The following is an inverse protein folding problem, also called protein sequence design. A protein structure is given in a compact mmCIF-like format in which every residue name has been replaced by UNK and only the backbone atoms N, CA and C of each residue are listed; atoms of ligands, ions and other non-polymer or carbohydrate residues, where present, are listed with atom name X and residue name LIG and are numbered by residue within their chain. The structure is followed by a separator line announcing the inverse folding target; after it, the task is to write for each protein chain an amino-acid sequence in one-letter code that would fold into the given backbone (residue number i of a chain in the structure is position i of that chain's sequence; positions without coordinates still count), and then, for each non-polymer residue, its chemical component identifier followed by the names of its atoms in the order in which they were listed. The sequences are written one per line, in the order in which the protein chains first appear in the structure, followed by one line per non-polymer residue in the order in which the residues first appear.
data_IF_613078648297
#
_entry.id   IF_613078648297
#
_cell.length_a   1.000
_cell.length_b   1.000
_cell.length_c   1.000
_cell.angle_alpha   90.00
_cell.angle_beta   90.00
_cell.angle_gamma   90.00
#
_symmetry.space_group_name_H-M   'P 1'
#
loop_
_entity.id
_entity.type
_entity.pdbx_description
1 polymer ?
#
# COMPACT_ATOMS: atom_id res chain seq x y z
N UNK A 1 -24.52 2.79 12.31
CA UNK A 1 -25.56 2.19 13.32
C UNK A 1 -24.37 1.73 14.39
N UNK A 2 -23.92 2.01 15.70
CA UNK A 2 -23.56 1.34 16.28
C UNK A 2 -23.65 -0.47 16.70
N UNK A 3 -22.62 -0.90 16.67
CA UNK A 3 -22.43 -2.39 16.53
C UNK A 3 -23.37 -2.72 17.86
N UNK A 4 -24.44 -3.73 17.92
CA UNK A 4 -24.60 -3.95 19.14
C UNK A 4 -23.64 -5.31 19.96
N UNK A 5 -22.86 -5.53 19.10
CA UNK A 5 -21.61 -6.94 19.52
C UNK A 5 -20.48 -5.94 20.02
N UNK A 6 -19.94 -6.51 20.86
CA UNK A 6 -18.13 -6.64 21.47
C UNK A 6 -17.75 -7.56 21.26
N UNK A 7 -16.45 -7.17 20.58
CA UNK A 7 -15.64 -7.99 19.77
C UNK A 7 -14.31 -8.01 20.39
N UNK A 8 -13.51 -9.24 20.47
CA UNK A 8 -12.02 -9.37 21.33
C UNK A 8 -11.66 -9.98 19.64
N UNK A 9 -10.60 -9.72 20.16
CA UNK A 9 -8.88 -10.48 19.51
C UNK A 9 -7.45 -10.31 19.61
N UNK A 10 -6.63 -10.86 19.74
CA UNK A 10 -5.51 -10.89 19.89
C UNK A 10 -4.90 -10.00 18.89
N UNK A 11 -4.28 -8.77 19.50
CA UNK A 11 -3.56 -7.65 18.70
C UNK A 11 -2.31 -7.60 18.84
N UNK A 12 -1.44 -8.47 19.04
CA UNK A 12 0.31 -8.63 19.18
C UNK A 12 0.25 -9.77 18.07
N UNK A 13 1.30 -9.55 16.84
CA UNK A 13 1.52 -10.78 16.28
C UNK A 13 1.41 -11.78 16.56
N UNK A 14 1.24 -13.20 15.66
CA UNK A 14 1.30 -14.28 16.52
C UNK A 14 3.26 -15.13 16.53
N UNK A 15 3.42 -15.78 17.72
CA UNK A 15 4.58 -15.94 18.03
C UNK A 15 4.95 -15.77 19.78
N UNK A 16 6.23 -16.42 19.86
CA UNK A 16 6.67 -16.07 21.43
C UNK A 16 7.12 -15.18 21.62
N UNK A 17 6.42 -13.74 22.87
CA UNK A 17 6.69 -12.77 23.18
C UNK A 17 6.88 -12.56 24.31
N UNK A 18 7.54 -11.45 25.32
CA UNK A 18 7.18 -10.98 26.42
C UNK A 18 5.78 -10.61 26.99
N UNK A 19 4.95 -9.74 26.09
CA UNK A 19 3.68 -9.24 26.08
C UNK A 19 3.07 -9.52 24.83
N UNK A 20 2.29 -9.89 25.43
CA UNK A 20 0.64 -10.06 24.31
C UNK A 20 -0.57 -9.36 24.64
N UNK A 21 -1.33 -8.68 23.58
CA UNK A 21 -2.17 -7.55 23.87
C UNK A 21 -3.64 -8.11 23.58
N UNK A 22 -4.94 -8.38 24.14
CA UNK A 22 -5.70 -9.06 23.72
C UNK A 22 -6.79 -7.12 23.96
N UNK A 23 -7.70 -7.46 22.73
CA UNK A 23 -7.93 -6.04 22.54
C UNK A 23 -9.50 -6.52 22.43
N UNK A 24 -10.78 -5.78 23.42
CA UNK A 24 -12.11 -5.89 23.07
C UNK A 24 -13.09 -4.44 22.91
N UNK A 25 -13.71 -4.69 22.07
CA UNK A 25 -14.53 -3.27 21.79
C UNK A 25 -15.83 -3.83 21.68
N UNK A 26 -16.76 -2.25 21.74
CA UNK A 26 -18.11 -2.42 22.11
C UNK A 26 -19.06 -2.40 23.54
N UNK A 27 -20.39 -2.55 23.51
CA UNK A 27 -21.12 -1.65 24.53
C UNK A 27 -20.87 -2.61 25.99
N UNK A 28 -20.24 -3.98 25.88
CA UNK A 28 -19.73 -4.77 27.00
C UNK A 28 -18.72 -4.86 27.28
N UNK A 29 -17.64 -4.35 26.66
CA UNK A 29 -15.94 -4.40 27.21
C UNK A 29 -16.12 -4.18 28.21
N UNK A 30 -16.30 -3.68 29.03
CA UNK A 30 -16.24 -2.98 30.44
C UNK A 30 -16.25 -4.25 31.26
N UNK A 31 -18.03 -4.38 31.37
CA UNK A 31 -18.53 -5.66 31.84
C UNK A 31 -17.98 -7.14 31.51
N UNK A 32 -17.71 -7.35 30.83
CA UNK A 32 -16.52 -8.95 30.12
C UNK A 32 -15.57 -8.17 31.24
N UNK A 33 -14.87 -7.60 31.12
CA UNK A 33 -13.41 -7.46 31.76
C UNK A 33 -13.15 -7.22 33.04
N UNK A 34 -14.22 -6.55 33.82
CA UNK A 34 -14.92 -6.99 35.68
C UNK A 34 -14.56 -8.04 35.32
N UNK A 35 -15.23 -8.85 34.84
CA UNK A 35 -15.88 -10.69 35.10
C UNK A 35 -14.79 -11.24 35.03
N UNK A 36 -13.83 -11.02 34.25
CA UNK A 36 -12.58 -11.64 33.80
C UNK A 36 -11.34 -11.56 34.94
N UNK A 37 -11.13 -9.82 35.14
CA UNK A 37 -10.62 -9.69 36.55
C UNK A 37 -11.23 -10.00 38.14
N UNK A 38 -12.23 -10.10 38.06
CA UNK A 38 -12.77 -10.16 39.81
C UNK A 38 -13.04 -9.32 40.69
N UNK A 39 -12.21 -8.18 39.57
CA UNK A 39 -12.63 -6.87 40.76
C UNK A 39 -12.51 -5.49 39.32
N UNK A 40 -12.38 -4.02 40.74
CA UNK A 40 -13.02 -3.22 39.73
C UNK A 40 -11.88 -2.85 38.38
N UNK A 41 -12.25 -2.01 37.55
CA UNK A 41 -11.59 -1.92 36.13
C UNK A 41 -10.46 -0.85 36.92
N UNK A 42 -9.42 -0.21 36.20
CA UNK A 42 -8.37 0.81 36.50
C UNK A 42 -9.77 1.69 35.93
N UNK A 43 -8.96 2.93 36.50
CA UNK A 43 -9.43 4.28 36.12
C UNK A 43 -8.83 4.37 34.38
N UNK A 44 -9.64 5.36 33.80
CA UNK A 44 -9.77 5.52 32.64
C UNK A 44 -8.41 6.09 32.34
N UNK A 45 -7.53 5.77 31.51
CA UNK A 45 -5.95 5.43 30.67
C UNK A 45 -4.99 5.72 31.71
N UNK A 46 -5.43 4.50 32.97
CA UNK A 46 -4.35 4.50 34.22
C UNK A 46 -4.36 3.47 34.04
N UNK A 47 -2.92 2.37 33.83
CA UNK A 47 -2.48 1.04 33.67
C UNK A 47 -2.48 0.65 35.19
N UNK A 48 -3.63 -0.05 34.97
CA UNK A 48 -3.61 -1.36 36.55
C UNK A 48 -3.44 -2.49 36.47
N UNK A 49 -2.85 -3.26 37.22
CA UNK A 49 -2.28 -4.59 37.33
C UNK A 49 -3.46 -5.29 38.26
N UNK A 50 -3.64 -6.23 37.06
CA UNK A 50 -5.13 -7.51 37.23
C UNK A 50 -4.12 -9.01 36.68
N UNK A 51 -5.20 -9.43 37.96
CA UNK A 51 -4.81 -11.13 37.44
C UNK A 51 -6.34 -11.17 36.58
N UNK A 52 -6.38 -12.40 35.48
CA UNK A 52 -7.23 -13.05 34.57
C UNK A 52 -7.34 -14.63 35.47
N UNK A 53 -8.54 -14.59 35.21
CA UNK A 53 -9.24 -15.69 36.35
C UNK A 53 -10.02 -16.45 35.16
N UNK A 54 -10.04 -17.75 34.93
CA UNK A 54 -10.92 -18.77 34.39
C UNK A 54 -11.96 -19.08 34.99
N UNK A 55 -13.06 -20.20 34.61
CA UNK A 55 -14.38 -20.42 34.99
C UNK A 55 -14.30 -20.73 36.49
N UNK A 56 -13.41 -21.63 36.77
CA UNK A 56 -13.52 -22.17 38.18
C UNK A 56 -12.41 -21.34 39.03
N UNK A 57 -12.41 -20.12 38.70
CA UNK A 57 -11.46 -19.24 39.00
C UNK A 57 -10.34 -19.20 39.97
N UNK A 58 -9.07 -20.58 38.94
CA UNK A 58 -8.45 -20.69 38.97
C UNK A 58 -7.58 -19.22 38.13
N UNK A 59 -6.23 -18.83 38.81
CA UNK A 59 -4.87 -17.46 37.74
C UNK A 59 -5.00 -18.22 36.34
N UNK A 60 -5.49 -17.80 35.63
CA UNK A 60 -4.57 -18.15 34.30
C UNK A 60 -3.49 -17.45 33.61
N UNK A 61 -3.69 -15.73 34.04
CA UNK A 61 -2.17 -15.16 34.10
C UNK A 61 -2.44 -13.64 35.01
N UNK A 62 -2.10 -12.90 35.00
CA UNK A 62 -1.76 -11.72 34.97
C UNK A 62 -0.94 -10.31 34.21
N UNK A 63 -1.26 -9.22 34.72
CA UNK A 63 -1.09 -8.37 33.87
C UNK A 63 -1.61 -7.00 33.52
N UNK A 64 -2.03 -6.11 32.56
CA UNK A 64 -2.07 -4.32 32.78
C UNK A 64 -3.32 -4.66 31.90
N UNK A 65 -4.22 -3.93 32.70
CA UNK A 65 -5.50 -4.15 32.09
C UNK A 65 -5.55 -2.33 31.80
N UNK A 66 -6.40 -1.69 30.80
CA UNK A 66 -6.21 -0.18 29.80
C UNK A 66 -7.78 0.19 29.59
N UNK A 67 -8.25 0.92 30.18
CA UNK A 67 -10.17 1.38 29.74
C UNK A 67 -9.59 2.55 28.85
N UNK A 68 -10.63 2.68 27.37
CA UNK A 68 -10.53 3.62 26.93
C UNK A 68 -12.29 3.85 26.72
N UNK A 69 -12.74 4.75 27.22
CA UNK A 69 -14.43 5.16 27.08
C UNK A 69 -14.74 5.40 25.72
N UNK A 70 -16.15 5.13 25.49
CA UNK A 70 -16.44 5.90 24.23
C UNK A 70 -16.46 7.59 24.46
N UNK A 71 -16.45 8.86 23.54
CA UNK A 71 -15.72 8.02 21.92
C UNK A 71 -14.30 8.66 22.35
N UNK A 72 -13.89 8.51 23.32
CA UNK A 72 -12.11 9.05 23.47
C UNK A 72 -11.65 7.33 23.30
N UNK A 73 -11.40 6.16 22.10
CA UNK A 73 -11.49 5.55 22.02
C UNK A 73 -10.58 5.04 20.47
N UNK A 74 -9.87 3.93 20.16
CA UNK A 74 -9.49 3.94 18.64
C UNK A 74 -11.05 4.08 17.80
N UNK A 75 -11.82 3.07 18.62
CA UNK A 75 -13.13 2.37 17.83
C UNK A 75 -13.76 3.26 17.43
N UNK A 76 -13.81 4.54 18.66
CA UNK A 76 -15.15 4.81 18.95
C UNK A 76 -16.25 4.60 19.81
N UNK A 77 -15.82 3.58 20.48
CA UNK A 77 -16.97 2.86 21.28
C UNK A 77 -15.81 2.24 22.67
N UNK A 78 -16.50 1.75 23.74
CA UNK A 78 -15.60 1.29 24.91
C UNK A 78 -14.73 0.40 24.43
N UNK A 79 -13.37 0.32 24.91
CA UNK A 79 -12.61 -0.14 24.51
C UNK A 79 -11.87 -1.04 25.73
N UNK A 80 -11.22 -2.05 26.06
CA UNK A 80 -10.10 -2.31 26.77
C UNK A 80 -9.05 -3.46 26.17
N UNK A 81 -8.19 -2.95 27.17
CA UNK A 81 -6.78 -3.85 26.45
C UNK A 81 -6.10 -4.50 27.91
N UNK A 82 -6.04 -5.69 27.56
CA UNK A 82 -5.75 -7.14 28.06
C UNK A 82 -4.49 -7.45 27.70
N UNK A 83 -3.09 -6.70 28.66
CA UNK A 83 -1.75 -6.84 28.59
C UNK A 83 -0.99 -7.95 29.57
N UNK A 84 -0.90 -9.11 28.95
CA UNK A 84 -0.93 -10.19 29.56
C UNK A 84 0.69 -10.88 28.89
N UNK A 85 1.32 -11.86 29.39
CA UNK A 85 2.18 -12.75 28.77
C UNK A 85 1.84 -13.12 27.27
N UNK A 86 2.71 -13.01 26.17
CA UNK A 86 3.05 -13.13 25.10
C UNK A 86 3.03 -14.15 24.52
N UNK A 87 2.76 -15.76 25.09
CA UNK A 87 2.78 -16.76 24.62
C UNK A 87 1.52 -17.29 23.81
N UNK A 88 1.64 -18.13 22.88
CA UNK A 88 0.11 -18.58 22.00
C UNK A 88 -0.73 -19.24 22.67
N UNK A 89 -0.50 -19.94 23.60
CA UNK A 89 -1.33 -20.84 24.49
C UNK A 89 -1.94 -19.85 25.89
N UNK A 90 -1.26 -19.34 26.70
CA UNK A 90 -2.41 -17.91 27.20
C UNK A 90 -3.08 -17.16 26.18
N UNK A 91 -2.45 -16.77 25.54
CA UNK A 91 -3.40 -15.47 24.41
C UNK A 91 -5.04 -16.56 23.71
N UNK A 92 -4.75 -17.02 23.80
CA UNK A 92 -5.47 -18.14 23.20
C UNK A 92 -6.77 -18.78 23.90
N UNK A 93 -6.35 -19.38 25.42
CA UNK A 93 -6.81 -19.71 26.98
C UNK A 93 -7.90 -18.56 26.82
N UNK A 94 -7.20 -17.18 27.24
CA UNK A 94 -7.76 -15.72 27.75
C UNK A 94 -8.67 -15.43 26.53
N UNK A 95 -8.44 -15.58 25.01
CA UNK A 95 -9.63 -15.03 24.28
C UNK A 95 -10.98 -15.82 24.15
N UNK A 96 -10.59 -17.20 24.48
CA UNK A 96 -11.93 -18.23 24.90
C UNK A 96 -12.44 -17.98 26.08
N UNK A 97 -11.81 -17.83 26.92
CA UNK A 97 -12.50 -16.89 28.13
C UNK A 97 -13.46 -15.63 28.13
N UNK A 98 -12.67 -14.59 27.05
CA UNK A 98 -13.55 -13.70 26.63
C UNK A 98 -14.97 -14.06 26.05
N UNK A 99 -14.91 -15.16 24.78
CA UNK A 99 -16.20 -16.11 24.27
C UNK A 99 -16.85 -16.14 25.25
N UNK A 100 -16.47 -16.80 26.08
CA UNK A 100 -17.69 -17.45 27.08
C UNK A 100 -18.40 -16.55 27.91
N UNK A 101 -17.54 -14.96 28.27
CA UNK A 101 -17.77 -13.86 28.83
C UNK A 101 -18.99 -13.35 28.00
N UNK A 102 -19.00 -13.60 26.83
CA UNK A 102 -19.84 -13.14 25.84
C UNK A 102 -19.51 -11.70 25.05
N UNK A 103 -18.08 -11.74 24.69
CA UNK A 103 -17.28 -11.48 23.34
C UNK A 103 -17.62 -12.24 22.31
N UNK A 104 -17.51 -11.71 21.09
CA UNK A 104 -17.54 -12.59 19.84
C UNK A 104 -16.18 -12.60 19.14
N UNK A 105 -15.50 -13.02 18.15
CA UNK A 105 -14.25 -13.22 17.75
C UNK A 105 -14.33 -12.10 16.54
N UNK A 106 -13.27 -11.12 16.25
CA UNK A 106 -13.47 -10.11 15.11
C UNK A 106 -13.29 -10.22 14.20
N UNK A 107 -13.38 -10.12 13.02
CA UNK A 107 -13.33 -10.27 11.89
C UNK A 107 -12.14 -9.40 11.70
N UNK A 108 -11.09 -9.72 10.31
CA UNK A 108 -10.00 -9.35 9.55
C UNK A 108 -10.83 -7.71 9.52
N UNK A 109 -9.63 -6.41 9.62
CA UNK A 109 -10.16 -5.44 10.10
C UNK A 109 -11.13 -4.84 10.42
N UNK A 110 -11.96 -5.17 11.61
CA UNK A 110 -12.82 -4.92 12.05
C UNK A 110 -12.78 -3.76 13.19
N UNK A 111 -11.98 -3.56 13.96
CA UNK A 111 -11.54 -2.77 15.42
C UNK A 111 -11.47 -1.58 13.79
N UNK A 112 -10.52 -0.98 12.98
CA UNK A 112 -10.38 -0.07 12.03
C UNK A 112 -11.58 0.23 11.27
N UNK A 113 -12.78 -0.58 10.42
CA UNK A 113 -14.09 -1.10 10.20
C UNK A 113 -15.11 0.29 11.27
N UNK A 114 -14.82 -0.19 12.37
CA UNK A 114 -15.64 0.58 13.48
C UNK A 114 -15.09 2.09 13.73
N UNK A 115 -13.91 1.88 13.85
CA UNK A 115 -13.43 2.94 13.73
C UNK A 115 -13.42 4.37 12.75
N UNK A 116 -13.77 3.87 11.75
CA UNK A 116 -14.23 4.68 10.34
C UNK A 116 -15.80 4.70 10.45
N UNK A 117 -16.35 3.80 10.38
CA UNK A 117 -18.26 3.88 10.79
C UNK A 117 -17.92 5.23 11.88
N UNK A 118 -17.43 4.84 12.87
CA UNK A 118 -17.97 6.02 14.27
C UNK A 118 -16.91 7.42 13.79
N UNK A 119 -16.69 7.59 12.70
CA UNK A 119 -15.78 8.57 12.07
C UNK A 119 -14.74 9.17 12.83
N UNK A 120 -14.13 8.42 13.46
CA UNK A 120 -12.25 8.64 14.10
C UNK A 120 -11.43 8.71 12.93
N UNK A 121 -11.50 7.76 11.61
CA UNK A 121 -10.46 8.04 10.86
C UNK A 121 -11.54 8.07 9.55
N UNK A 122 -11.42 8.56 8.32
CA UNK A 122 -11.50 7.86 6.93
C UNK A 122 -10.88 7.17 6.21
N UNK A 123 -11.18 6.61 5.57
CA UNK A 123 -11.06 5.47 4.73
C UNK A 123 -9.00 5.13 4.30
N UNK A 124 -8.74 6.63 4.30
CA UNK A 124 -7.25 6.55 3.27
C UNK A 124 -6.41 6.52 4.60
N UNK A 125 -6.92 6.87 5.96
CA UNK A 125 -6.75 6.77 7.35
C UNK A 125 -6.64 5.46 7.86
N UNK A 126 -7.63 4.68 7.55
CA UNK A 126 -8.08 3.27 7.96
C UNK A 126 -6.93 2.54 7.34
N UNK A 127 -6.83 2.71 5.48
CA UNK A 127 -5.80 1.83 5.05
C UNK A 127 -4.17 2.59 4.80
N UNK A 128 -4.01 3.20 5.92
CA UNK A 128 -2.69 3.91 6.39
C UNK A 128 -1.99 3.00 7.41
N UNK A 129 -2.79 2.71 8.64
CA UNK A 129 -2.74 1.58 9.63
C UNK A 129 -1.76 0.18 8.98
N UNK A 130 -2.89 -0.33 8.04
CA UNK A 130 -1.95 -1.61 7.45
C UNK A 130 -0.85 -1.36 6.82
N UNK A 131 -0.64 -0.02 5.86
CA UNK A 131 0.61 0.39 4.99
C UNK A 131 1.88 0.27 6.12
N UNK A 132 1.33 1.40 7.19
CA UNK A 132 2.26 1.36 8.04
C UNK A 132 2.72 0.54 8.54
N UNK A 133 2.54 -0.68 9.05
CA UNK A 133 2.88 -2.40 9.50
C UNK A 133 3.62 -2.82 8.43
N UNK A 134 2.76 -3.19 7.58
CA UNK A 134 3.59 -3.53 6.31
C UNK A 134 4.84 -3.25 5.21
N UNK A 135 5.60 -1.85 5.94
CA UNK A 135 6.05 -0.91 5.31
C UNK A 135 7.33 -1.58 5.48
N UNK A 136 8.10 -1.67 4.30
CA UNK A 136 9.43 -2.48 4.15
C UNK A 136 10.81 -1.65 4.19
N UNK A 137 10.60 -0.42 3.89
CA UNK A 137 11.04 0.97 4.27
C UNK A 137 11.45 2.35 4.61
N UNK A 138 11.72 2.62 5.24
CA UNK A 138 11.84 4.09 6.49
C UNK A 138 11.18 5.30 5.66
N UNK A 139 11.41 5.11 3.83
CA UNK A 139 10.83 6.33 3.55
C UNK A 139 9.23 5.92 3.42
N UNK A 140 8.71 4.22 3.18
CA UNK A 140 7.33 4.09 3.06
C UNK A 140 6.46 4.30 4.60
N UNK A 141 7.22 4.09 5.53
CA UNK A 141 6.90 4.01 6.88
C UNK A 141 6.51 5.52 7.05
N UNK A 142 7.75 6.46 6.76
CA UNK A 142 7.16 8.05 6.99
C UNK A 142 6.29 8.25 6.40
N UNK A 143 5.77 7.92 5.05
CA UNK A 143 4.73 8.22 4.12
C UNK A 143 3.02 7.95 4.41
N UNK A 144 3.45 6.45 5.15
CA UNK A 144 2.09 5.91 5.99
C UNK A 144 1.61 6.69 7.15
N UNK A 145 2.93 7.32 8.11
CA UNK A 145 2.32 8.20 9.09
C UNK A 145 2.04 9.05 8.48
N UNK A 146 2.20 9.77 7.66
CA UNK A 146 1.78 11.30 7.17
C UNK A 146 0.60 11.18 6.22
N UNK A 147 -0.02 9.71 5.73
CA UNK A 147 -1.33 9.58 5.28
C UNK A 147 -2.31 9.10 6.56
N UNK A 148 -1.98 8.90 7.66
CA UNK A 148 -2.57 8.21 8.97
C UNK A 148 -2.62 9.94 9.43
N UNK A 149 -1.79 11.04 9.69
CA UNK A 149 -2.12 12.19 9.64
C UNK A 149 -3.37 12.99 8.91
N UNK A 150 -3.76 12.60 7.83
CA UNK A 150 -4.49 12.76 7.09
C UNK A 150 -3.89 13.76 5.98
N UNK A 151 -2.50 13.67 5.43
CA UNK A 151 -2.23 14.59 4.43
C UNK A 151 -3.09 14.37 3.01
N UNK A 152 -3.14 13.07 3.09
CA UNK A 152 -3.66 13.01 1.39
C UNK A 152 -5.37 13.38 1.33
N UNK A 153 -6.19 13.23 2.74
CA UNK A 153 -7.30 13.36 2.90
C UNK A 153 -7.47 14.92 2.51
N UNK A 154 -6.83 15.43 3.28
CA UNK A 154 -7.04 17.27 3.18
C UNK A 154 -6.81 17.35 1.51
N UNK A 155 -5.75 16.88 1.10
CA UNK A 155 -5.27 16.98 -0.16
C UNK A 155 -6.74 16.88 -1.33
N UNK A 156 -6.88 15.73 -0.56
CA UNK A 156 -8.55 15.36 -1.42
C UNK A 156 -9.74 16.01 -1.32
N UNK A 157 -9.99 16.49 -0.27
CA UNK A 157 -11.19 17.38 0.18
C UNK A 157 -10.96 18.88 -0.19
N UNK A 158 -9.59 19.09 -0.33
CA UNK A 158 -9.76 20.45 -0.76
C UNK A 158 -9.98 20.18 -2.25
N UNK A 159 -9.64 19.22 -3.29
CA UNK A 159 -9.80 19.23 -4.70
C UNK A 159 -11.70 19.03 -4.79
N UNK A 160 -12.09 18.80 -3.49
CA UNK A 160 -13.34 18.08 -3.33
C UNK A 160 -14.73 19.54 -3.27
N UNK A 161 -13.84 20.41 -2.31
CA UNK A 161 -14.60 21.52 -2.11
C UNK A 161 -14.39 22.23 -3.05
N UNK A 162 -13.17 22.88 -3.82
CA UNK A 162 -13.34 23.06 -5.36
C UNK A 162 -14.07 22.63 -6.52
N UNK A 163 -14.50 21.25 -6.61
CA UNK A 163 -15.39 20.53 -7.58
C UNK A 163 -17.11 20.90 -7.28
N UNK A 164 -17.17 20.89 -5.96
CA UNK A 164 -18.77 21.17 -5.11
C UNK A 164 -18.88 22.41 -5.65
N UNK A 165 -18.13 23.73 -5.35
CA UNK A 165 -17.48 25.09 -5.66
C UNK A 165 -18.62 25.28 -7.26
N UNK A 166 -17.68 24.85 -7.99
CA UNK A 166 -18.29 24.65 -9.43
C UNK A 166 -19.15 24.10 -9.76
N UNK A 167 -19.85 22.77 -9.32
CA UNK A 167 -21.21 22.31 -9.43
C UNK A 167 -21.97 23.63 -9.03
N UNK A 168 -22.19 24.21 -7.81
CA UNK A 168 -23.43 25.01 -7.52
C UNK A 168 -23.47 26.25 -8.56
N UNK A 169 -21.88 26.56 -9.03
CA UNK A 169 -22.54 27.47 -10.22
C UNK A 169 -23.12 27.35 -11.58
N UNK A 170 -22.29 25.83 -11.51
CA UNK A 170 -23.54 25.08 -12.81
C UNK A 170 -24.67 25.15 -12.32
N UNK A 171 -24.71 24.84 -11.49
CA UNK A 171 -26.67 24.29 -11.19
C UNK A 171 -27.35 25.84 -11.17
N UNK A 172 -26.39 26.74 -10.41
CA UNK A 172 -27.03 28.06 -10.60
C UNK A 172 -26.81 28.77 -11.82
N UNK A 173 -26.83 28.13 -12.51
CA UNK A 173 -26.70 29.26 -14.25
C UNK A 173 -27.40 28.64 -14.71
N UNK A 174 -28.43 26.93 -14.40
CA UNK A 174 -29.38 26.38 -15.33
C UNK A 174 -30.61 26.66 -14.62
N UNK A 175 -30.82 26.92 -13.06
CA UNK A 175 -31.70 26.82 -12.48
C UNK A 175 -32.44 28.84 -12.42
N UNK A 176 -31.36 29.48 -12.93
CA UNK A 176 -31.68 30.95 -13.14
C UNK A 176 -31.37 31.60 -14.83
N UNK A 177 -32.12 30.94 -15.53
CA UNK A 177 -31.42 31.36 -16.93
C UNK A 177 -32.25 32.82 -17.31
N UNK A 178 -32.75 33.36 -16.54
CA UNK A 178 -33.43 34.70 -16.80
C UNK A 178 -32.63 36.03 -16.27
N UNK A 179 -31.31 35.62 -15.89
CA UNK A 179 -30.91 36.71 -15.49
C UNK A 179 -30.07 36.74 -17.20
N UNK A 180 -29.84 38.74 -17.29
CA UNK A 180 -28.83 38.85 -18.32
C UNK A 180 -27.60 38.69 -18.51
N UNK A 181 -27.13 37.77 -17.49
CA UNK A 181 -25.79 37.26 -17.65
C UNK A 181 -26.00 35.80 -18.29
N UNK A 182 -25.19 35.59 -19.29
CA UNK A 182 -25.29 33.87 -20.15
C UNK A 182 -24.03 34.04 -18.70
N UNK A 183 -24.35 33.15 -17.65
CA UNK A 183 -23.23 32.70 -17.10
C UNK A 183 -22.59 31.58 -17.50
N UNK A 184 -22.78 30.64 -18.32
CA UNK A 184 -22.07 29.40 -19.38
C UNK A 184 -21.25 30.26 -20.17
N UNK A 185 -21.70 31.18 -20.40
CA UNK A 185 -20.54 32.14 -21.94
C UNK A 185 -19.43 32.71 -21.05
N UNK A 186 -19.52 32.92 -19.58
CA UNK A 186 -18.74 34.20 -19.04
C UNK A 186 -17.22 33.94 -19.00
N UNK A 187 -17.14 32.33 -18.89
CA UNK A 187 -15.41 31.92 -18.81
C UNK A 187 -15.23 31.52 -17.29
N UNK A 188 -16.31 31.63 -16.74
CA UNK A 188 -16.16 31.57 -15.25
C UNK A 188 -15.82 30.53 -14.68
N UNK A 189 -16.77 29.45 -15.37
CA UNK A 189 -17.43 28.00 -15.12
C UNK A 189 -15.94 27.10 -16.00
N UNK A 190 -15.48 28.05 -17.03
CA UNK A 190 -14.40 26.97 -17.68
C UNK A 190 -12.98 27.22 -16.52
N UNK A 191 -13.23 28.61 -15.92
CA UNK A 191 -11.67 28.88 -15.56
C UNK A 191 -11.66 28.01 -14.17
N UNK A 192 -13.20 27.67 -13.80
CA UNK A 192 -13.43 26.67 -12.25
C UNK A 192 -13.11 25.24 -12.63
N UNK A 193 -13.57 24.65 -13.76
CA UNK A 193 -13.24 23.67 -14.12
C UNK A 193 -11.81 23.33 -14.47
N UNK A 194 -10.84 24.33 -15.42
CA UNK A 194 -9.41 24.00 -15.74
C UNK A 194 -8.86 24.22 -14.32
N UNK A 195 -9.16 24.87 -12.93
CA UNK A 195 -8.37 25.12 -11.70
C UNK A 195 -8.67 23.59 -10.94
N UNK A 196 -9.81 22.99 -11.31
CA UNK A 196 -10.17 21.73 -10.80
C UNK A 196 -9.55 20.75 -11.33
N UNK A 197 -9.60 20.64 -12.63
CA UNK A 197 -8.62 19.84 -13.49
C UNK A 197 -6.79 19.76 -13.33
N UNK A 198 -6.36 20.57 -12.87
CA UNK A 198 -5.37 21.37 -12.34
C UNK A 198 -4.60 20.82 -10.97
N UNK A 199 -6.19 20.70 -10.16
CA UNK A 199 -5.92 20.38 -8.95
C UNK A 199 -5.88 18.93 -8.58
N UNK A 200 -6.33 18.20 -9.52
CA UNK A 200 -6.73 16.53 -9.69
C UNK A 200 -5.29 16.01 -10.56
N UNK A 201 -5.11 16.53 -11.56
CA UNK A 201 -3.45 16.55 -11.71
C UNK A 201 -2.35 16.57 -10.89
N UNK A 202 -2.29 17.33 -9.68
CA UNK A 202 -1.18 17.61 -9.09
C UNK A 202 -1.77 16.59 -8.31
N UNK A 203 -2.73 16.71 -7.46
CA UNK A 203 -2.71 15.23 -6.14
C UNK A 203 -2.57 13.80 -6.98
N UNK A 204 -2.92 13.49 -8.36
CA UNK A 204 -2.11 12.13 -8.84
C UNK A 204 -1.05 12.06 -9.25
N UNK A 205 0.05 13.11 -9.71
CA UNK A 205 1.29 12.87 -9.68
C UNK A 205 1.72 12.62 -8.28
N UNK A 206 1.46 13.63 -7.17
CA UNK A 206 2.07 12.74 -6.14
C UNK A 206 1.56 11.45 -5.46
N UNK A 207 0.54 11.01 -5.54
CA UNK A 207 0.24 10.36 -5.21
C UNK A 207 0.75 8.76 -5.81
N UNK A 208 0.98 8.55 -6.99
CA UNK A 208 1.83 8.23 -7.92
C UNK A 208 3.40 8.20 -7.40
N UNK A 209 4.04 8.97 -6.79
CA UNK A 209 4.70 8.47 -6.21
C UNK A 209 4.83 7.41 -4.44
N UNK A 210 3.95 8.05 -4.20
CA UNK A 210 3.33 7.18 -2.81
C UNK A 210 2.69 5.86 -3.52
N UNK A 211 2.10 5.44 -4.27
CA UNK A 211 1.89 4.19 -4.90
C UNK A 211 2.66 3.25 -5.07
N UNK A 212 4.24 3.92 -5.38
CA UNK A 212 5.43 3.38 -6.26
C UNK A 212 6.18 3.10 -4.22
N UNK A 213 6.27 3.79 -3.40
CA UNK A 213 6.68 3.44 -1.96
C UNK A 213 5.92 2.37 -1.54
N UNK A 214 4.65 2.07 -1.55
CA UNK A 214 3.72 1.26 -1.57
C UNK A 214 3.75 -0.08 -1.60
N UNK A 215 3.59 -0.07 -3.42
CA UNK A 215 3.31 -1.55 -3.95
C UNK A 215 5.43 -1.86 -4.14
N UNK A 216 6.11 -0.73 -4.03
CA UNK A 216 7.53 -1.71 -4.92
C UNK A 216 7.43 -1.24 -6.49
N UNK A 217 8.59 -1.34 -6.97
CA UNK A 217 8.80 -2.05 -8.63
C UNK A 217 9.18 -3.54 -8.46
N UNK A 218 8.64 -4.25 -9.53
CA UNK A 218 8.52 -5.71 -9.44
C UNK A 218 9.83 -5.62 -10.11
N UNK A 219 11.24 -6.53 -10.50
CA UNK A 219 12.19 -6.50 -11.04
C UNK A 219 12.16 -7.97 -11.10
N UNK A 220 12.64 -8.14 -12.66
CA UNK A 220 12.93 -9.73 -12.66
C UNK A 220 14.23 -9.85 -13.42
N UNK A 221 15.39 -10.30 -12.68
CA UNK A 221 16.55 -10.65 -13.12
C UNK A 221 16.72 -11.89 -13.79
N UNK A 222 17.57 -12.10 -14.96
CA UNK A 222 17.61 -13.25 -16.18
C UNK A 222 19.22 -13.40 -16.92
N UNK A 223 19.69 -14.07 -16.97
CA UNK A 223 21.22 -14.39 -17.60
C UNK A 223 21.87 -15.92 -17.60
N UNK A 224 22.80 -15.98 -18.02
CA UNK A 224 23.13 -17.45 -17.71
C UNK A 224 23.95 -17.39 -17.05
N UNK A 225 23.91 -19.25 -16.25
CA UNK A 225 25.03 -19.58 -15.22
C UNK A 225 26.00 -18.68 -15.30
N UNK A 226 26.81 -18.31 -14.23
CA UNK A 226 28.05 -17.31 -13.90
C UNK A 226 27.98 -15.77 -14.38
N UNK A 227 26.94 -15.49 -15.24
CA UNK A 227 26.98 -14.13 -15.48
C UNK A 227 27.01 -12.94 -14.67
N UNK A 228 27.16 -13.55 -12.99
CA UNK A 228 27.65 -12.61 -11.86
C UNK A 228 25.90 -12.34 -11.31
N UNK A 229 24.66 -13.05 -11.54
CA UNK A 229 23.04 -12.19 -11.01
C UNK A 229 23.40 -12.51 -9.52
N UNK A 230 24.13 -13.25 -8.49
CA UNK A 230 24.25 -12.98 -7.12
C UNK A 230 25.03 -12.10 -6.95
N UNK A 231 26.24 -12.11 -7.71
CA UNK A 231 27.04 -10.70 -7.46
C UNK A 231 26.38 -9.42 -7.46
N UNK A 232 25.59 -9.51 -8.59
CA UNK A 232 24.70 -7.57 -8.78
C UNK A 232 23.69 -8.27 -7.63
N UNK A 233 23.24 -8.66 -6.93
CA UNK A 233 21.67 -9.17 -6.21
C UNK A 233 22.85 -8.74 -4.76
N UNK A 234 23.74 -9.28 -4.32
CA UNK A 234 24.69 -8.77 -3.59
C UNK A 234 25.02 -7.42 -3.20
N UNK A 235 25.30 -6.59 -4.51
CA UNK A 235 25.73 -5.46 -4.86
C UNK A 235 25.03 -4.34 -4.34
N UNK A 236 23.67 -4.85 -5.27
CA UNK A 236 22.59 -4.03 -4.89
C UNK A 236 21.62 -4.20 -3.76
N UNK A 237 21.67 -5.20 -2.95
CA UNK A 237 21.64 -5.54 -1.55
C UNK A 237 22.51 -4.67 -0.25
N UNK A 238 23.45 -4.53 -0.64
CA UNK A 238 24.89 -4.25 -0.54
C UNK A 238 24.50 -2.41 -0.08
N UNK A 239 23.79 -1.65 -0.71
CA UNK A 239 23.53 -0.54 -0.90
C UNK A 239 22.57 0.08 0.43
N UNK A 240 21.47 -0.10 0.07
CA UNK A 240 20.32 0.01 1.64
C UNK A 240 19.56 -1.51 2.02
N UNK A 241 20.11 -1.99 2.81
CA UNK A 241 19.36 -3.39 3.23
C UNK A 241 17.75 -3.24 4.01
N UNK A 242 16.86 -3.36 3.37
CA UNK A 242 15.73 -3.48 3.42
C UNK A 242 15.98 -4.46 4.72
N UNK A 243 15.15 -3.45 5.84
CA UNK A 243 14.62 -4.48 6.98
C UNK A 243 13.90 -5.56 6.70
N UNK A 244 14.45 -6.93 6.21
CA UNK A 244 13.97 -7.93 6.24
C UNK A 244 13.32 -8.73 7.74
N UNK A 245 12.32 -8.56 7.37
CA UNK A 245 11.53 -9.26 8.67
C UNK A 245 11.45 -10.59 7.88
N UNK A 246 12.39 -11.38 8.45
CA UNK A 246 12.35 -13.30 8.33
C UNK A 246 10.76 -13.59 8.54
N UNK A 247 9.93 -13.72 7.92
CA UNK A 247 8.68 -14.51 7.76
C UNK A 247 9.32 -15.98 8.16
N UNK A 248 9.68 -17.04 8.92
CA UNK A 248 10.05 -18.34 9.29
C UNK A 248 8.57 -18.92 8.73
N UNK A 249 9.06 -19.83 7.34
CA UNK A 249 7.91 -20.73 7.23
C UNK A 249 7.92 -20.73 5.34
N UNK A 250 8.45 -19.83 4.63
CA UNK A 250 8.84 -20.25 2.83
C UNK A 250 9.61 -20.71 2.79
N UNK A 251 10.32 -22.11 2.59
CA UNK A 251 11.80 -22.62 2.41
C UNK A 251 11.61 -23.13 1.01
N UNK A 252 10.46 -22.90 0.06
CA UNK A 252 10.52 -23.60 -1.17
C UNK A 252 9.96 -22.85 -2.02
N UNK A 253 9.49 -21.45 -1.99
CA UNK A 253 9.14 -20.74 -3.27
C UNK A 253 10.24 -19.51 -3.69
N UNK A 254 9.73 -19.21 -5.03
CA UNK A 254 10.80 -18.41 -5.66
C UNK A 254 11.52 -17.66 -4.58
N UNK A 255 12.71 -17.18 -4.85
CA UNK A 255 13.15 -16.24 -4.05
C UNK A 255 13.13 -14.98 -4.51
N UNK A 256 12.28 -14.24 -3.91
CA UNK A 256 11.79 -12.92 -4.17
C UNK A 256 12.82 -12.24 -2.83
N UNK A 257 13.77 -12.05 -2.92
CA UNK A 257 14.33 -10.47 -2.41
C UNK A 257 13.90 -9.31 -2.27
N UNK A 258 13.44 -8.84 -1.38
CA UNK A 258 13.20 -7.06 -1.19
C UNK A 258 14.30 -6.37 -0.67
N UNK A 259 14.81 -5.40 -1.42
CA UNK A 259 15.49 -4.69 -1.14
C UNK A 259 15.22 -3.49 -1.34
N UNK A 260 15.75 -2.24 -0.83
CA UNK A 260 15.36 -0.45 -1.12
C UNK A 260 16.46 -0.10 -1.58
N UNK A 261 15.82 0.77 -3.10
CA UNK A 261 16.80 1.48 -3.77
C UNK A 261 16.38 2.86 -3.39
N UNK A 262 17.46 3.64 -2.93
CA UNK A 262 17.43 5.26 -2.76
C UNK A 262 16.09 5.45 -2.40
N UNK A 263 15.68 4.30 -1.40
CA UNK A 263 14.34 4.72 -0.38
C UNK A 263 12.98 3.80 -1.45
N UNK A 264 13.25 3.44 -2.89
CA UNK A 264 12.29 2.59 -3.66
C UNK A 264 11.90 1.55 -2.73
N UNK A 265 11.18 0.68 -2.52
CA UNK A 265 11.25 -0.98 -2.16
C UNK A 265 11.20 -0.85 -3.95
N UNK A 266 11.90 -2.34 -3.68
CA UNK A 266 11.55 -3.08 -5.15
C UNK A 266 11.90 -4.68 -4.49
N UNK A 267 10.96 -5.48 -5.19
CA UNK A 267 11.31 -7.01 -5.05
C UNK A 267 11.44 -7.62 -6.27
N UNK A 268 12.84 -8.02 -5.85
CA UNK A 268 13.78 -8.84 -7.57
C UNK A 268 13.47 -10.04 -7.26
N UNK A 269 13.03 -10.75 -8.03
CA UNK A 269 12.91 -12.51 -8.49
C UNK A 269 14.05 -12.83 -9.76
N UNK A 270 14.76 -13.63 -9.06
CA UNK A 270 15.85 -14.38 -9.86
C UNK A 270 15.11 -15.66 -10.82
N UNK A 271 15.48 -15.65 -11.93
CA UNK A 271 14.87 -16.57 -12.89
C UNK A 271 15.56 -17.78 -12.91
N UNK A 272 16.83 -17.74 -12.82
CA UNK A 272 17.81 -19.21 -12.50
C UNK A 272 17.21 -20.01 -11.57
N UNK A 273 16.75 -19.94 -10.31
CA UNK A 273 16.24 -20.72 -9.28
C UNK A 273 14.91 -21.39 -10.25
N UNK A 274 14.39 -20.78 -10.86
CA UNK A 274 12.77 -21.23 -11.54
C UNK A 274 13.17 -22.32 -12.86
N UNK A 275 14.32 -23.01 -12.88
CA UNK A 275 14.60 -23.72 -14.49
C UNK A 275 15.46 -24.67 -13.49
N UNK A 276 16.20 -25.35 -12.79
CA UNK A 276 17.01 -25.76 -12.13
C UNK A 276 16.53 -27.40 -11.38
N UNK A 277 14.99 -27.44 -11.30
CA UNK A 277 14.59 -28.83 -10.97
C UNK A 277 13.90 -29.82 -12.12
N UNK A 278 14.30 -30.63 -12.62
CA UNK A 278 14.00 -32.26 -13.48
C UNK A 278 12.81 -32.28 -13.17
N UNK A 279 11.98 -32.96 -14.95
CA UNK A 279 11.22 -33.49 -14.82
C UNK A 279 9.59 -32.78 -14.18
N UNK A 280 8.66 -33.58 -13.75
CA UNK A 280 7.43 -32.61 -13.68
C UNK A 280 7.37 -31.45 -13.53
N UNK A 281 8.56 -31.26 -12.62
CA UNK A 281 8.48 -29.78 -11.47
C UNK A 281 8.72 -28.34 -12.34
N UNK A 282 9.58 -28.89 -13.86
CA UNK A 282 10.40 -27.72 -14.92
C UNK A 282 8.71 -27.15 -15.44
N UNK A 283 7.72 -27.08 -15.78
CA UNK A 283 6.79 -27.18 -16.25
C UNK A 283 6.05 -26.17 -15.31
N UNK A 284 5.92 -26.49 -14.54
CA UNK A 284 5.38 -25.20 -13.34
C UNK A 284 6.20 -24.34 -12.75
N UNK A 285 7.62 -24.78 -13.21
CA UNK A 285 8.98 -23.65 -12.86
C UNK A 285 8.59 -22.60 -13.98
N UNK A 286 8.44 -23.38 -15.37
CA UNK A 286 8.52 -22.09 -16.55
C UNK A 286 7.72 -21.55 -16.06
N UNK A 287 6.11 -21.96 -16.39
CA UNK A 287 4.69 -21.32 -15.83
C UNK A 287 5.24 -19.99 -15.02
N UNK A 288 5.23 -20.53 -13.72
CA UNK A 288 5.79 -19.47 -12.97
C UNK A 288 6.81 -18.31 -13.49
N UNK A 289 7.79 -18.74 -13.90
CA UNK A 289 8.70 -17.51 -14.66
C UNK A 289 8.00 -17.22 -15.72
N UNK A 290 7.11 -17.14 -16.64
CA UNK A 290 6.46 -16.58 -17.58
C UNK A 290 5.57 -16.09 -16.79
N UNK A 291 4.89 -16.25 -15.78
CA UNK A 291 3.84 -14.78 -14.91
C UNK A 291 4.75 -14.04 -14.59
N UNK A 292 5.93 -14.45 -13.61
CA UNK A 292 6.94 -13.52 -13.43
C UNK A 292 6.99 -12.13 -14.18
N UNK A 293 7.52 -12.82 -15.50
CA UNK A 293 8.47 -11.86 -16.58
C UNK A 293 6.58 -11.01 -17.11
N UNK A 294 5.69 -11.44 -16.76
CA UNK A 294 4.22 -10.76 -17.36
C UNK A 294 4.26 -9.85 -16.54
N UNK A 295 4.17 -9.87 -15.10
CA UNK A 295 4.09 -8.75 -13.94
C UNK A 295 5.17 -7.68 -13.61
N UNK A 296 6.34 -7.95 -13.96
CA UNK A 296 7.36 -7.32 -14.09
C UNK A 296 7.61 -6.00 -14.28
N UNK A 297 7.37 -5.26 -13.76
CA UNK A 297 7.53 -3.82 -14.14
C UNK A 297 9.21 -3.25 -15.08
N UNK A 298 10.17 -4.21 -14.53
CA UNK A 298 11.44 -4.38 -15.40
C UNK A 298 12.05 -5.30 -15.42
N UNK A 299 12.92 -6.01 -16.70
CA UNK A 299 13.57 -7.03 -16.83
C UNK A 299 14.85 -6.43 -17.22
N UNK A 300 15.93 -7.23 -16.31
CA UNK A 300 17.45 -6.95 -15.98
C UNK A 300 17.84 -8.39 -16.82
N UNK A 301 18.28 -8.26 -18.22
CA UNK A 301 19.40 -9.50 -18.66
C UNK A 301 20.70 -8.93 -18.18
N UNK A 302 21.55 -10.02 -17.17
CA UNK A 302 22.95 -9.84 -16.91
C UNK A 302 23.48 -10.62 -18.14
N UNK A 303 25.09 -10.75 -18.64
CA UNK A 303 25.64 -11.24 -19.17
C UNK A 303 27.11 -10.61 -19.02
N UNK A 304 27.77 -11.86 -19.10
CA UNK A 304 29.37 -11.52 -19.02
C UNK A 304 29.63 -10.63 -20.27
N UNK A 305 30.72 -9.87 -20.31
CA UNK A 305 31.07 -8.92 -20.92
C UNK A 305 32.43 -9.91 -21.94
N UNK A 306 32.78 -11.22 -20.82
CA UNK A 306 33.90 -11.82 -22.07
C UNK A 306 33.51 -12.35 -22.65
N UNK A 307 32.29 -13.34 -22.34
CA UNK A 307 31.82 -14.50 -23.80
C UNK A 307 31.47 -14.12 -24.44
N UNK A 308 31.66 -12.75 -25.09
CA UNK A 308 31.20 -11.89 -26.85
C UNK A 308 29.53 -12.62 -27.17
N UNK A 309 28.60 -12.65 -26.07
CA UNK A 309 27.75 -13.16 -26.48
C UNK A 309 26.69 -11.86 -26.85
N UNK A 310 25.86 -11.59 -27.69
CA UNK A 310 24.79 -11.30 -28.19
C UNK A 310 23.87 -10.45 -26.55
N UNK A 311 23.79 -9.36 -26.55
CA UNK A 311 22.75 -9.58 -25.28
C UNK A 311 21.40 -9.62 -26.16
N UNK A 312 20.58 -8.89 -27.15
CA UNK A 312 19.47 -9.45 -27.82
C UNK A 312 19.02 -10.35 -27.94
N UNK A 313 20.02 -11.51 -28.42
CA UNK A 313 19.78 -13.12 -28.56
C UNK A 313 19.70 -13.85 -27.55
N UNK A 314 19.88 -13.22 -26.32
CA UNK A 314 20.01 -14.02 -24.96
C UNK A 314 18.87 -13.09 -24.65
N UNK A 315 18.39 -12.03 -24.77
CA UNK A 315 17.00 -11.56 -24.11
C UNK A 315 15.90 -12.35 -24.80
N UNK A 316 16.22 -12.38 -26.18
CA UNK A 316 15.10 -13.25 -27.06
C UNK A 316 15.00 -14.90 -26.17
N UNK A 317 15.92 -15.53 -25.95
CA UNK A 317 16.18 -16.66 -24.94
C UNK A 317 15.38 -16.71 -23.65
N UNK A 318 15.78 -15.63 -23.11
CA UNK A 318 15.23 -15.74 -21.90
C UNK A 318 13.51 -14.85 -21.63
N UNK A 319 13.07 -14.05 -22.49
CA UNK A 319 11.99 -13.08 -22.07
C UNK A 319 11.29 -13.36 -23.28
N UNK A 320 11.35 -14.29 -24.43
CA UNK A 320 10.53 -14.18 -25.67
C UNK A 320 10.19 -12.97 -26.25
N UNK A 321 8.67 -13.09 -26.29
CA UNK A 321 7.82 -11.72 -26.86
C UNK A 321 7.51 -10.42 -25.89
N UNK A 322 7.97 -10.75 -24.57
CA UNK A 322 7.83 -9.58 -23.13
C UNK A 322 9.28 -8.54 -23.52
N UNK A 323 9.86 -8.64 -25.19
CA UNK A 323 11.47 -7.62 -25.29
C UNK A 323 10.51 -6.31 -25.63
N UNK A 324 10.36 -5.50 -24.56
CA UNK A 324 10.01 -4.07 -24.73
C UNK A 324 11.28 -3.04 -24.21
N UNK A 325 11.74 -2.19 -25.47
CA UNK A 325 12.64 -1.49 -24.59
C UNK A 325 12.92 -0.35 -23.70
N UNK A 326 10.99 -0.17 -23.17
CA UNK A 326 10.62 0.66 -22.02
C UNK A 326 10.82 -0.33 -20.53
N UNK A 327 11.09 -1.29 -20.88
CA UNK A 327 10.54 -2.74 -19.70
C UNK A 327 12.04 -3.47 -19.91
N UNK A 328 13.16 -3.74 -20.68
CA UNK A 328 13.92 -4.04 -20.72
C UNK A 328 15.62 -3.83 -20.79
N UNK A 329 16.27 -3.51 -19.29
CA UNK A 329 17.94 -3.22 -19.43
C UNK A 329 18.85 -4.15 -19.79
N UNK A 330 19.81 -4.20 -20.24
CA UNK A 330 20.83 -5.12 -20.51
C UNK A 330 22.63 -4.62 -19.69
N UNK A 331 22.51 -5.55 -18.80
CA UNK A 331 23.55 -5.41 -17.76
C UNK A 331 25.19 -6.23 -18.31
N UNK A 332 25.76 -5.32 -18.79
CA UNK A 332 26.87 -6.48 -19.23
C UNK A 332 27.79 -5.77 -17.76
N UNK A 333 28.01 -7.11 -17.65
CA UNK A 333 28.63 -7.48 -16.00
C UNK A 333 30.15 -7.96 -16.13
N UNK A 334 30.91 -7.67 -15.18
CA UNK A 334 32.58 -7.94 -15.31
C UNK A 334 33.13 -7.51 -16.23
N UNK A 335 32.82 -5.81 -16.28
CA UNK A 335 33.82 -4.89 -16.93
C UNK A 335 35.29 -4.48 -16.65
N UNK A 336 35.33 -5.03 -15.24
CA UNK A 336 36.75 -4.78 -14.50
C UNK A 336 37.92 -6.25 -15.45
N UNK A 337 37.21 -6.98 -16.30
CA UNK A 337 38.13 -8.04 -16.61
C UNK A 337 38.26 -7.79 -18.32
N UNK A 338 37.67 -6.95 -18.77
CA UNK A 338 37.79 -6.49 -20.23
C UNK A 338 38.24 -5.34 -20.75
N UNK A 339 38.28 -4.55 -18.85
CA UNK A 339 39.13 -2.97 -19.30
C UNK A 339 38.13 -1.70 -19.82
N UNK A 340 36.59 -2.32 -19.93
CA UNK A 340 35.86 -1.27 -19.83
C UNK A 340 35.39 -0.58 -18.70
N UNK A 341 35.08 0.55 -19.02
CA UNK A 341 34.51 1.28 -17.77
C UNK A 341 33.25 1.11 -17.78
N UNK A 342 32.93 1.43 -16.45
CA UNK A 342 31.26 1.37 -16.30
C UNK A 342 31.02 2.34 -16.93
N UNK A 343 29.47 2.45 -18.10
CA UNK A 343 29.22 3.26 -18.44
C UNK A 343 27.30 3.18 -18.37
N UNK A 344 26.85 3.86 -18.73
CA UNK A 344 25.23 3.68 -19.06
C UNK A 344 25.48 4.26 -20.88
N UNK A 345 24.86 3.63 -21.78
CA UNK A 345 25.15 3.58 -22.75
C UNK A 345 23.32 2.98 -23.80
N UNK A 346 23.36 2.68 -25.38
CA UNK A 346 22.19 2.80 -25.55
C UNK A 346 22.65 1.50 -26.60
N UNK A 347 22.19 0.70 -26.75
CA UNK A 347 22.26 -0.94 -27.16
C UNK A 347 21.08 -1.04 -28.35
N UNK A 348 20.88 -0.56 -29.68
CA UNK A 348 20.25 -0.39 -30.53
C UNK A 348 18.52 -0.09 -30.31
N UNK A 349 18.44 0.94 -29.09
CA UNK A 349 17.30 1.33 -28.72
C UNK A 349 17.21 0.60 -26.88
N UNK A 350 17.45 0.15 -26.73
CA UNK A 350 18.01 -0.63 -25.31
C UNK A 350 18.74 0.18 -24.45
N UNK A 351 18.44 0.37 -23.13
CA UNK A 351 19.44 0.60 -22.68
C UNK A 351 20.34 -0.28 -21.71
N UNK A 352 21.57 0.34 -22.22
CA UNK A 352 22.93 -0.59 -22.04
C UNK A 352 23.57 -0.32 -20.51
N UNK A 353 24.22 -0.78 -19.45
CA UNK A 353 24.87 -0.43 -18.57
C UNK A 353 25.62 -1.52 -18.03
N UNK A 354 26.84 -0.94 -18.22
CA UNK A 354 28.29 -1.86 -18.27
C UNK A 354 28.80 -1.57 -16.37
N UNK A 355 28.70 -2.77 -15.94
CA UNK A 355 29.12 -2.21 -14.40
C UNK A 355 30.14 -4.12 -14.10
N UNK A 356 30.67 -3.62 -12.98
CA UNK A 356 31.65 -5.47 -12.36
C UNK A 356 30.66 -5.04 -10.82
N UNK A 357 29.83 -6.41 -10.99
CA UNK A 357 29.25 -6.51 -9.07
C UNK A 357 29.98 -6.68 -8.32
N UNK A 358 31.51 -7.68 -8.71
CA UNK A 358 32.30 -7.90 -7.70
C UNK A 358 33.08 -6.75 -6.80
N UNK A 359 33.26 -5.66 -8.08
CA UNK A 359 34.11 -4.69 -7.62
C UNK A 359 32.94 -3.37 -7.42
N UNK A 360 32.19 -3.89 -7.39
CA UNK A 360 30.91 -2.45 -7.48
C UNK A 360 31.22 -0.99 -7.96
N UNK A 361 31.98 -1.17 -9.23
CA UNK A 361 31.82 -0.41 -10.12
C UNK A 361 31.06 -0.16 -11.07
N UNK A 362 30.21 0.75 -11.12
CA UNK A 362 28.49 1.25 -11.60
C UNK A 362 27.32 0.28 -11.04
N UNK A 363 27.76 0.30 -10.28
CA UNK A 363 26.36 -0.10 -9.23
C UNK A 363 25.67 0.99 -9.05
N UNK A 364 26.42 1.95 -8.65
CA UNK A 364 25.05 3.03 -8.37
C UNK A 364 24.53 3.80 -9.74
N UNK A 365 25.50 3.99 -11.08
CA UNK A 365 24.21 4.35 -11.71
C UNK A 365 23.61 3.10 -12.33
N UNK A 366 23.41 1.65 -11.98
CA UNK A 366 22.63 1.31 -12.29
C UNK A 366 21.08 1.43 -11.17
N UNK A 367 21.29 1.82 -9.81
CA UNK A 367 20.45 1.82 -8.76
C UNK A 367 19.66 3.33 -9.81
N UNK A 368 20.62 4.44 -9.95
CA UNK A 368 20.11 5.50 -10.57
C UNK A 368 19.51 5.37 -11.74
N UNK A 369 19.75 4.53 -12.74
CA UNK A 369 18.78 3.86 -13.90
C UNK A 369 17.33 3.38 -13.40
N UNK A 370 17.67 2.32 -12.46
CA UNK A 370 16.03 1.62 -11.98
C UNK A 370 15.39 2.51 -11.43
N UNK A 371 15.67 3.62 -10.39
CA UNK A 371 14.93 4.44 -10.09
C UNK A 371 14.10 5.53 -10.67
N UNK A 372 15.13 5.65 -11.73
CA UNK A 372 14.82 6.73 -13.09
C UNK A 372 13.68 6.31 -14.13
N UNK A 373 13.78 4.92 -14.35
CA UNK A 373 12.57 3.70 -14.81
C UNK A 373 11.57 3.99 -13.88
N UNK A 374 11.29 3.69 -12.86
CA UNK A 374 10.15 3.61 -12.45
C UNK A 374 9.60 5.50 -12.48
N UNK A 375 10.66 6.26 -12.69
CA UNK A 375 9.94 7.78 -12.54
C UNK A 375 9.84 8.07 -10.59
N UNK A 376 10.97 7.49 -9.98
CA UNK A 376 10.52 7.50 -8.44
C UNK A 376 11.37 9.00 -8.02
N UNK A 377 10.57 9.75 -7.72
CA UNK A 377 11.18 11.01 -7.14
C UNK A 377 10.70 11.54 -5.76
N UNK A 378 10.82 11.35 -4.96
CA UNK A 378 10.05 11.34 -3.95
C UNK A 378 10.70 12.36 -3.41
N UNK A 379 9.33 13.26 -3.12
CA UNK A 379 9.41 14.58 -2.35
C UNK A 379 9.31 14.54 -0.53
N UNK A 380 9.56 15.30 0.20
CA UNK A 380 9.37 15.63 1.39
C UNK A 380 8.77 15.43 1.73
N UNK A 381 7.39 15.75 1.19
CA UNK A 381 5.67 15.59 1.50
C UNK A 381 4.83 14.13 0.72
N UNK A 382 5.59 13.37 0.36
CA UNK A 382 5.10 12.44 -0.22
C UNK A 382 4.40 11.67 0.71
N UNK A 383 3.29 10.64 0.34
CA UNK A 383 2.51 10.43 0.88
C UNK A 383 2.08 8.86 0.16
N UNK A 384 1.61 7.99 0.98
CA UNK A 384 0.92 6.26 0.35
C UNK A 384 -0.37 6.69 -0.10
N UNK A 385 -0.10 6.53 -1.33
CA UNK A 385 -1.52 5.60 -2.30
C UNK A 385 -1.49 4.61 -2.75
N UNK A 386 -2.65 4.25 -3.32
CA UNK A 386 -3.59 2.78 -3.67
C UNK A 386 -3.88 2.72 -4.77
N UNK A 387 -3.66 1.81 -5.44
CA UNK A 387 -4.12 1.21 -6.94
C UNK A 387 -5.62 2.27 -7.04
N UNK A 388 -6.41 1.73 -6.11
CA UNK A 388 -7.80 2.36 -6.29
C UNK A 388 -7.83 3.92 -6.40
N UNK A 389 -6.96 4.56 -5.59
CA UNK A 389 -6.76 5.80 -5.39
C UNK A 389 -6.70 6.49 -6.54
N UNK A 390 -5.68 6.23 -7.80
CA UNK A 390 -5.62 6.46 -9.14
C UNK A 390 -6.06 6.04 -10.17
N UNK A 391 -7.14 5.27 -9.74
CA UNK A 391 -8.35 4.73 -10.32
C UNK A 391 -9.10 5.58 -10.40
N UNK A 392 -9.63 6.01 -9.30
CA UNK A 392 -10.51 6.91 -8.62
C UNK A 392 -10.54 8.73 -9.32
N UNK A 393 -9.04 8.82 -9.55
CA UNK A 393 -8.85 10.27 -9.69
C UNK A 393 -8.33 10.18 -10.80
N UNK A 394 -8.34 8.77 -11.80
CA UNK A 394 -8.54 8.72 -13.42
C UNK A 394 -9.75 9.21 -13.58
N UNK A 395 -10.42 8.26 -13.03
CA UNK A 395 -12.37 8.25 -13.61
C UNK A 395 -12.62 10.04 -13.03
N UNK A 396 -12.31 10.20 -12.12
CA UNK A 396 -12.51 11.82 -11.83
C UNK A 396 -12.31 13.04 -13.52
N UNK A 397 -10.89 12.67 -13.40
CA UNK A 397 -10.15 13.35 -14.56
C UNK A 397 -11.35 13.25 -16.13
N UNK A 398 -11.69 11.76 -16.27
CA UNK A 398 -12.41 11.56 -17.94
C UNK A 398 -13.59 12.28 -17.38
N UNK A 399 -14.60 11.92 -16.41
CA UNK A 399 -15.71 12.85 -15.99
C UNK A 399 -15.84 14.95 -16.09
N UNK A 400 -14.28 15.03 -15.49
CA UNK A 400 -13.79 16.51 -15.91
C UNK A 400 -13.73 16.63 -17.53
N UNK A 401 -12.92 15.91 -18.19
CA UNK A 401 -12.52 16.47 -19.78
C UNK A 401 -13.99 16.24 -20.43
N UNK A 402 -14.98 15.73 -20.17
CA UNK A 402 -16.59 15.40 -20.65
C UNK A 402 -17.20 16.88 -20.18
N UNK A 403 -16.68 16.37 -19.02
CA UNK A 403 -17.95 18.00 -18.56
C UNK A 403 -17.24 19.46 -19.17
N UNK A 404 -16.44 19.31 -19.94
CA UNK A 404 -15.56 20.57 -20.56
C UNK A 404 -15.87 20.24 -21.78
N UNK A 405 -15.70 19.38 -22.52
CA UNK A 405 -16.48 19.16 -23.58
C UNK A 405 -17.80 19.48 -24.42
N UNK A 406 -18.77 19.17 -23.08
CA UNK A 406 -20.43 19.54 -22.79
C UNK A 406 -20.20 21.06 -22.85
N UNK A 407 -19.41 21.20 -21.73
CA UNK A 407 -19.72 22.67 -21.58
C UNK A 407 -19.41 24.00 -23.11
N UNK A 408 -18.22 23.26 -23.62
CA UNK A 408 -17.56 24.11 -24.57
C UNK A 408 -18.22 23.75 -26.44
N UNK A 409 -18.59 22.65 -26.20
CA UNK A 409 -19.03 22.21 -27.63
C UNK A 409 -20.62 22.41 -27.75
N UNK A 410 -20.85 22.07 -27.09
CA UNK A 410 -22.66 21.71 -26.59
C UNK A 410 -23.41 22.73 -25.70
N UNK A 411 -23.08 23.56 -24.95
CA UNK A 411 -23.38 24.48 -24.49
C UNK A 411 -24.81 23.69 -23.48
N UNK A 412 -23.70 22.46 -22.90
CA UNK A 412 -25.20 21.39 -22.14
C UNK A 412 -25.20 21.27 -20.65
N UNK A 413 -25.30 22.64 -20.46
CA UNK A 413 -25.44 23.03 -18.28
C UNK A 413 -25.81 21.76 -18.23
N UNK A 414 -26.72 21.22 -17.90
CA UNK A 414 -27.61 19.45 -17.69
C UNK A 414 -26.34 18.91 -17.80
N UNK A 415 -25.96 18.85 -19.06
CA UNK A 415 -25.20 17.61 -18.95
C UNK A 415 -23.57 17.83 -18.26
N UNK A 416 -23.32 18.90 -18.06
CA UNK A 416 -22.11 19.35 -17.32
C UNK A 416 -22.71 19.16 -15.96
N UNK A 417 -23.49 19.83 -15.47
CA UNK A 417 -23.95 18.95 -14.06
C UNK A 417 -23.91 17.84 -13.68
N UNK A 418 -24.49 16.92 -14.37
CA UNK A 418 -24.45 15.19 -14.16
C UNK A 418 -22.96 14.72 -14.60
N UNK A 419 -21.90 15.54 -15.41
CA UNK A 419 -20.65 14.95 -15.19
C UNK A 419 -19.53 14.96 -13.99
N UNK A 420 -20.22 16.19 -13.05
CA UNK A 420 -19.61 16.93 -12.49
C UNK A 420 -20.10 16.11 -11.34
N UNK A 421 -21.14 15.80 -11.04
CA UNK A 421 -21.69 14.70 -9.92
C UNK A 421 -21.15 13.49 -9.93
N UNK A 422 -20.67 12.91 -11.14
CA UNK A 422 -20.04 11.72 -11.41
C UNK A 422 -18.75 12.02 -10.86
N UNK A 423 -17.95 13.17 -11.30
CA UNK A 423 -16.14 13.45 -11.40
C UNK A 423 -16.35 13.61 -9.12
N UNK A 424 -17.46 14.30 -9.24
CA UNK A 424 -17.21 13.83 -7.08
C UNK A 424 -17.88 12.85 -6.67
N UNK A 425 -18.65 11.91 -7.10
CA UNK A 425 -19.02 10.47 -6.57
C UNK A 425 -17.86 9.94 -6.66
N UNK A 426 -16.58 9.70 -7.98
CA UNK A 426 -15.69 9.35 -8.03
C UNK A 426 -14.39 9.56 -7.23
N UNK A 427 -14.47 10.82 -6.65
CA UNK A 427 -13.45 11.72 -6.14
C UNK A 427 -13.75 11.10 -4.37
N UNK A 428 -15.35 10.95 -3.95
CA UNK A 428 -14.97 10.99 -2.57
C UNK A 428 -15.34 9.58 -2.13
N UNK A 429 -14.88 8.56 -2.97
CA UNK A 429 -14.70 6.99 -2.68
C UNK A 429 -13.55 6.73 -2.19
N UNK A 430 -12.78 8.04 -2.59
CA UNK A 430 -11.67 8.02 -1.90
C UNK A 430 -11.20 7.79 -0.12
N UNK A 431 -11.80 8.78 0.34
CA UNK A 431 -12.25 9.10 1.50
C UNK A 431 -13.05 8.05 2.02
N UNK A 432 -14.29 7.82 1.32
CA UNK A 432 -15.19 6.81 1.68
C UNK A 432 -16.03 7.90 1.75
N UNK A 433 -16.47 8.78 1.38
CA UNK A 433 -17.85 9.45 1.59
C UNK A 433 -19.47 8.84 1.20
N UNK A 434 -18.24 8.06 -0.14
CA UNK A 434 -19.62 7.64 -1.12
C UNK A 434 -19.38 5.74 -2.15
N UNK A 435 -18.46 5.63 -0.67
CA UNK A 435 -18.25 3.54 -0.42
C UNK A 435 -19.24 2.97 -0.42
N UNK A 436 -19.32 2.14 -1.33
CA UNK A 436 -20.52 0.90 -1.73
C UNK A 436 -20.24 -0.54 -0.35
N UNK A 437 -20.70 -0.88 0.07
CA UNK A 437 -20.22 -2.15 1.53
C UNK A 437 -19.32 -3.14 0.88
N UNK A 438 -19.68 -3.30 -0.28
CA UNK A 438 -18.80 -4.80 -0.86
C UNK A 438 -17.26 -3.83 -0.84
N UNK A 439 -17.27 -2.94 -1.50
CA UNK A 439 -15.63 -1.97 -1.30
C UNK A 439 -15.15 -2.24 -0.03
N UNK A 440 -15.96 -1.38 1.38
CA UNK A 440 -15.36 -1.15 2.50
C UNK A 440 -15.40 -3.00 2.98
N UNK A 441 -15.87 -4.02 2.77
CA UNK A 441 -15.92 -4.99 2.68
C UNK A 441 -14.56 -5.91 2.40
N UNK A 442 -13.98 -5.45 1.35
CA UNK A 442 -12.42 -5.53 0.64
C UNK A 442 -11.56 -5.08 1.00
N UNK A 443 -11.49 -3.92 1.51
CA UNK A 443 -10.49 -3.35 2.55
C UNK A 443 -9.88 -3.38 3.67
N UNK A 444 -11.25 -3.74 4.37
CA UNK A 444 -11.08 -4.23 5.84
C UNK A 444 -10.68 -5.67 5.81
N UNK A 445 -11.69 -6.08 4.79
CA UNK A 445 -11.21 -7.72 4.78
C UNK A 445 -9.52 -8.55 4.26
N UNK A 446 -8.51 -7.27 4.13
CA UNK A 446 -7.49 -6.98 3.41
C UNK A 446 -6.81 -7.04 5.09
N UNK A 447 -7.45 -6.60 6.16
CA UNK A 447 -6.06 -6.33 7.32
C UNK A 447 -5.80 -7.67 8.03
N UNK A 448 -5.28 -7.73 9.14
CA UNK A 448 -5.00 -8.22 10.11
C UNK A 448 -5.95 -8.42 11.01
N UNK A 449 -6.58 -9.40 11.58
CA UNK A 449 -7.38 -9.87 12.82
C UNK A 449 -6.66 -8.49 13.51
N UNK A 450 -7.32 -8.75 14.45
CA UNK A 450 -7.01 -7.26 15.82
C UNK A 450 -6.34 -5.80 15.19
N UNK A 451 -7.03 -5.38 14.04
CA UNK A 451 -6.86 -4.14 13.46
C UNK A 451 -8.48 -3.90 12.95
#
# INVERSE_FOLDING_TARGET
MHSQTTIAAIATPPGRGGVGVIRLSGPKAYDIAQKLTQKNLPETRMAGFRKFYDADGSIMDEGIVLCFPNPHSFTGEDVVELQGHGGPVIQNALLGRLFELGAIAAKAGEFSMRAFENGKMDLVQAEAIADLIDATSQAAARSAVRSLQGAFSTKINTVLEKLIHLRLHVEAAIDFPEEEIDFLADGKILALLEDVQQSVHAVQTSARQGQLLREGLQVVIAGKPNAGKSSLLNALAGVERAIVTDIAGTTRDVLHEKISLNGLPITLTDTAGLRETGDIVEKEGIRRAIKEIEQADLLLLVYDLNQGDDPLKLAQEYFAEHIEPRRLMLIGNKCDLTGQSAEISDYQGFRHITVSAKQEMGVQGLVDAITAHAGFHPEEDTFIARTRHLDAMKRTQLYLAEAREQLVVFNAGELVAESLRLAQNALGEITGDFSADDLLGKIFGSFCIGK
#
